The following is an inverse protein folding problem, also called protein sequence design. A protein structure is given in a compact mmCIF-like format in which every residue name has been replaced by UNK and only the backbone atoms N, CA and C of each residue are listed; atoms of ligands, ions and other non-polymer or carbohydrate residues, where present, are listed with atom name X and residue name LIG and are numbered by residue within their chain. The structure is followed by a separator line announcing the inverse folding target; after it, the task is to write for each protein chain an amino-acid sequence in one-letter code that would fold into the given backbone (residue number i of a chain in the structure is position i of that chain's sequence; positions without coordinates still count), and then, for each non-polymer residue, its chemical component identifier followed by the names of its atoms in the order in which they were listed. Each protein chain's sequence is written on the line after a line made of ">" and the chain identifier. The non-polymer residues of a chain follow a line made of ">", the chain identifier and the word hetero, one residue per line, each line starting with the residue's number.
data_IF_635875575130
#
_entry.id   IF_635875575130
#
_cell.length_a   1.000
_cell.length_b   1.000
_cell.length_c   1.000
_cell.angle_alpha   90.00
_cell.angle_beta   90.00
_cell.angle_gamma   90.00
#
_symmetry.space_group_name_H-M   'P 1'
#
loop_
_entity.id
_entity.type
_entity.pdbx_description
1 polymer ?
#
# COMPACT_ATOMS: atom_id res chain seq x y z
N UNK A 1 25.12 -24.51 14.42
CA UNK A 1 24.69 -22.83 13.98
C UNK A 1 24.01 -22.68 12.81
N UNK A 2 22.44 -22.90 11.94
CA UNK A 2 22.61 -22.90 10.90
C UNK A 2 22.84 -21.26 10.43
N UNK A 3 23.34 -21.17 9.15
CA UNK A 3 23.50 -19.39 8.89
C UNK A 3 22.16 -18.79 8.89
N UNK A 4 22.35 -17.29 9.71
CA UNK A 4 21.57 -16.68 9.29
C UNK A 4 21.63 -15.73 8.31
N UNK A 5 20.39 -15.73 7.43
CA UNK A 5 20.71 -15.17 6.34
C UNK A 5 21.17 -13.37 6.79
N UNK A 6 22.12 -13.21 5.93
CA UNK A 6 22.46 -11.54 6.01
C UNK A 6 21.22 -10.86 6.67
N UNK A 7 21.63 -9.76 7.30
CA UNK A 7 20.06 -8.35 7.63
C UNK A 7 19.82 -7.60 7.03
N UNK A 8 20.78 -7.48 5.76
CA UNK A 8 20.62 -6.56 4.88
C UNK A 8 20.24 -7.62 3.86
N UNK A 9 20.01 -8.51 3.44
CA UNK A 9 19.45 -9.61 2.50
C UNK A 9 17.87 -9.49 2.98
N UNK A 10 17.65 -9.43 4.03
CA UNK A 10 16.26 -9.47 4.60
C UNK A 10 15.68 -8.33 4.38
N UNK A 11 16.50 -7.01 4.75
CA UNK A 11 16.02 -5.80 4.65
C UNK A 11 15.79 -5.68 3.12
N UNK A 12 16.55 -5.96 2.10
CA UNK A 12 16.57 -5.91 0.79
C UNK A 12 15.14 -6.29 0.43
N UNK A 13 15.23 -7.79 0.28
CA UNK A 13 13.68 -8.33 0.18
C UNK A 13 12.68 -8.14 0.73
N UNK A 14 12.82 -7.08 1.99
CA UNK A 14 11.59 -6.15 2.60
C UNK A 14 11.87 -4.98 1.56
N UNK A 15 12.17 -4.34 1.48
CA UNK A 15 12.55 -3.04 0.98
C UNK A 15 11.75 -3.41 -0.68
N UNK A 16 11.79 -4.13 -1.22
CA UNK A 16 11.58 -4.27 -2.46
C UNK A 16 9.94 -3.87 -2.76
N UNK A 17 8.89 -3.88 -2.07
CA UNK A 17 7.33 -3.63 -2.15
C UNK A 17 7.32 -2.05 -1.66
N UNK A 18 8.10 -1.47 -0.98
CA UNK A 18 7.24 -0.23 -0.88
C UNK A 18 7.87 0.92 -1.39
N UNK A 19 8.92 0.99 -2.25
CA UNK A 19 9.59 2.18 -2.83
C UNK A 19 9.17 1.97 -4.22
N UNK A 20 8.53 1.06 -4.91
CA UNK A 20 7.56 0.68 -5.96
C UNK A 20 6.29 1.63 -5.55
N UNK A 21 5.75 1.30 -4.29
CA UNK A 21 4.34 1.42 -4.59
C UNK A 21 3.83 3.21 -3.99
N UNK A 22 4.85 3.71 -3.03
CA UNK A 22 4.84 5.44 -2.98
C UNK A 22 4.94 5.64 -4.59
N UNK A 23 6.25 5.64 -4.71
CA UNK A 23 6.95 6.40 -5.92
C UNK A 23 5.57 5.93 -6.92
N UNK A 24 5.61 4.78 -7.42
CA UNK A 24 4.60 4.52 -8.61
C UNK A 24 3.14 5.44 -8.29
N UNK A 25 2.61 5.13 -7.38
CA UNK A 25 1.55 5.58 -6.82
C UNK A 25 1.66 7.44 -6.82
N UNK A 26 2.30 7.87 -6.74
CA UNK A 26 2.65 9.20 -6.65
C UNK A 26 3.02 9.72 -8.47
N UNK A 27 4.34 9.37 -8.65
CA UNK A 27 4.11 9.10 -10.32
C UNK A 27 2.90 8.87 -11.32
N UNK A 28 2.27 8.15 -11.05
CA UNK A 28 1.04 7.79 -11.87
C UNK A 28 0.27 8.77 -11.42
N UNK A 29 -0.04 9.74 -10.51
CA UNK A 29 -0.85 10.00 -9.71
C UNK A 29 -0.86 11.53 -10.75
N UNK A 30 0.51 11.97 -10.57
CA UNK A 30 1.06 12.78 -11.35
C UNK A 30 1.10 12.99 -12.51
N UNK A 31 1.38 11.89 -13.21
CA UNK A 31 1.00 11.87 -15.06
C UNK A 31 -0.49 11.82 -15.46
N UNK A 32 -1.33 11.86 -14.65
CA UNK A 32 -2.88 11.53 -14.99
C UNK A 32 -3.03 13.01 -14.53
N UNK A 33 -2.38 14.08 -13.85
CA UNK A 33 -3.25 15.55 -13.33
C UNK A 33 -3.78 15.57 -14.80
N UNK A 34 -5.11 16.16 -14.81
CA UNK A 34 -5.62 17.40 -15.62
C UNK A 34 -5.93 16.77 -17.10
N UNK A 35 -5.85 15.26 -17.07
CA UNK A 35 -5.83 14.58 -18.27
C UNK A 35 -7.10 13.40 -18.21
N UNK A 36 -7.44 13.17 -17.05
CA UNK A 36 -8.63 12.14 -16.76
C UNK A 36 -9.92 12.62 -17.04
N UNK A 37 -10.16 13.72 -16.76
CA UNK A 37 -11.34 14.35 -16.97
C UNK A 37 -12.77 13.78 -17.90
N UNK A 38 -12.48 13.11 -18.66
CA UNK A 38 -13.80 12.45 -19.15
C UNK A 38 -13.37 10.64 -18.84
N UNK A 39 -12.40 10.16 -18.56
CA UNK A 39 -12.29 8.49 -18.03
C UNK A 39 -12.11 8.34 -16.55
N UNK A 40 -12.79 9.72 -15.87
CA UNK A 40 -12.88 9.64 -14.21
C UNK A 40 -13.76 8.26 -14.31
N UNK A 41 -15.17 7.90 -14.55
CA UNK A 41 -15.38 6.90 -13.98
C UNK A 41 -15.15 5.51 -14.50
N UNK A 42 -14.49 5.18 -16.05
CA UNK A 42 -13.62 4.22 -15.67
C UNK A 42 -12.53 3.66 -15.02
N UNK A 43 -11.81 4.68 -15.21
CA UNK A 43 -10.59 4.97 -13.85
C UNK A 43 -10.98 4.39 -12.44
N UNK A 44 -12.83 5.05 -12.16
CA UNK A 44 -12.83 4.65 -10.85
C UNK A 44 -13.39 2.66 -10.66
N UNK A 45 -13.92 2.41 -11.97
CA UNK A 45 -14.14 1.19 -11.52
C UNK A 45 -13.01 -0.04 -11.66
N UNK A 46 -11.91 0.77 -13.08
CA UNK A 46 -10.41 -0.27 -12.97
C UNK A 46 -9.84 -0.06 -11.27
N UNK A 47 -10.11 0.91 -10.76
CA UNK A 47 -9.51 0.64 -9.50
C UNK A 47 -10.20 -0.21 -8.03
N UNK A 48 -11.58 0.28 -8.63
CA UNK A 48 -12.58 -0.68 -7.43
C UNK A 48 -11.58 -2.53 -7.77
N UNK A 49 -11.87 -2.74 -9.21
CA UNK A 49 -11.38 -4.03 -9.49
C UNK A 49 -10.16 -4.27 -8.57
N UNK A 50 -9.23 -3.57 -8.97
CA UNK A 50 -7.72 -3.70 -8.73
C UNK A 50 -7.99 -4.04 -7.53
N UNK A 51 -8.72 -2.71 -6.25
CA UNK A 51 -8.90 -3.28 -5.16
C UNK A 51 -9.04 -4.62 -4.40
N UNK A 52 -10.40 -5.21 -5.62
CA UNK A 52 -10.74 -6.32 -5.19
C UNK A 52 -9.50 -7.52 -5.08
N UNK A 53 -9.15 -7.61 -6.30
CA UNK A 53 -7.97 -8.54 -7.21
C UNK A 53 -6.35 -8.32 -5.45
N UNK A 54 -6.20 -7.12 -5.06
CA UNK A 54 -5.26 -7.32 -3.73
C UNK A 54 -5.55 -7.47 -2.91
N UNK A 55 -7.14 -7.81 -2.56
CA UNK A 55 -7.36 -8.14 -1.13
C UNK A 55 -7.52 -9.54 -1.23
N UNK A 56 -7.75 -10.47 -2.37
CA UNK A 56 -7.55 -11.57 -2.73
C UNK A 56 -6.79 -12.13 -2.68
N UNK A 57 -5.20 -11.24 -3.55
CA UNK A 57 -3.95 -11.61 -3.14
C UNK A 57 -3.28 -11.38 -1.88
N UNK A 58 -4.12 -10.77 -0.78
CA UNK A 58 -3.78 -10.89 0.29
C UNK A 58 -3.87 -11.89 1.44
N UNK A 59 -5.14 -12.25 0.99
CA UNK A 59 -5.84 -13.27 1.61
C UNK A 59 -4.77 -14.34 1.38
N UNK A 60 -4.53 -14.58 0.31
CA UNK A 60 -3.95 -16.23 -0.39
C UNK A 60 -2.74 -15.63 0.13
N UNK A 61 -1.97 -14.70 0.44
CA UNK A 61 -0.68 -14.60 0.89
C UNK A 61 -0.44 -14.90 2.11
N UNK A 62 -1.75 -14.58 3.17
CA UNK A 62 -1.61 -14.88 4.58
C UNK A 62 -1.79 -16.85 4.28
N UNK A 63 -2.96 -17.11 3.67
CA UNK A 63 -2.87 -18.82 3.78
C UNK A 63 -1.58 -19.48 3.86
N UNK A 64 -0.74 -18.98 2.59
CA UNK A 64 0.66 -19.39 2.40
C UNK A 64 1.50 -19.00 3.23
N UNK A 65 1.53 -18.32 3.94
CA UNK A 65 2.14 -17.91 5.37
C UNK A 65 1.71 -18.40 6.73
N UNK A 66 0.32 -18.84 6.38
CA UNK A 66 -0.02 -19.75 7.97
C UNK A 66 0.58 -21.50 7.23
N UNK A 67 0.57 -21.71 6.18
CA UNK A 67 1.24 -23.43 5.62
C UNK A 67 2.95 -23.33 5.73
N UNK A 68 3.74 -21.77 5.63
CA UNK A 68 4.90 -22.05 5.61
C UNK A 68 5.15 -22.41 6.98
N UNK A 69 4.86 -21.00 7.96
CA UNK A 69 5.01 -20.75 9.22
C UNK A 69 4.52 -21.86 10.16
N UNK A 70 2.96 -22.67 10.36
CA UNK A 70 2.31 -23.21 10.74
C UNK A 70 2.32 -22.49 12.26
N UNK A 71 2.72 -21.83 12.81
CA UNK A 71 2.14 -21.17 14.56
C UNK A 71 2.07 -20.13 14.54
N UNK A 72 0.66 -19.78 14.96
CA UNK A 72 0.25 -18.26 15.28
C UNK A 72 1.30 -17.19 15.59
N UNK A 73 1.42 -15.97 15.54
CA UNK A 73 2.28 -15.11 16.02
C UNK A 73 1.57 -13.91 16.20
N UNK A 74 2.09 -13.29 17.39
CA UNK A 74 1.72 -11.90 17.46
C UNK A 74 2.24 -10.87 16.06
N UNK A 75 3.54 -11.35 15.90
CA UNK A 75 4.13 -10.37 14.79
C UNK A 75 3.35 -10.89 13.55
N UNK A 76 3.32 -12.23 12.88
CA UNK A 76 2.73 -12.22 12.08
C UNK A 76 0.98 -11.49 11.61
N UNK A 77 0.21 -11.81 12.59
CA UNK A 77 -1.13 -10.96 13.17
C UNK A 77 -0.55 -9.64 12.80
N UNK A 78 0.22 -8.96 13.46
CA UNK A 78 0.64 -7.28 13.49
C UNK A 78 1.54 -6.97 12.13
N UNK A 79 1.80 -7.78 11.15
CA UNK A 79 1.99 -7.93 9.75
C UNK A 79 1.04 -7.70 9.56
N UNK A 80 0.18 -8.69 9.13
CA UNK A 80 -1.05 -8.90 8.39
C UNK A 80 -2.30 -7.93 8.55
N UNK A 81 -2.44 -7.36 10.05
CA UNK A 81 -3.11 -6.06 10.06
C UNK A 81 -2.58 -4.77 9.62
N UNK A 82 -0.80 -4.44 9.63
CA UNK A 82 -0.50 -3.35 9.46
C UNK A 82 -0.85 -3.08 7.45
N UNK A 83 -0.53 -4.79 6.85
CA UNK A 83 -0.60 -4.77 5.56
C UNK A 83 -2.30 -4.08 4.77
N UNK A 84 -3.36 -4.54 6.24
CA UNK A 84 -4.43 -4.18 5.93
C UNK A 84 -4.83 -2.47 6.01
N UNK A 85 -4.25 -2.22 6.87
CA UNK A 85 -4.37 -0.48 7.23
C UNK A 85 -3.56 0.10 5.93
N UNK A 86 -2.39 -0.30 5.28
CA UNK A 86 -2.15 0.12 4.05
C UNK A 86 -2.71 0.42 3.11
N UNK A 87 -2.60 -0.94 2.86
CA UNK A 87 -3.72 -1.07 1.53
C UNK A 87 -5.31 -0.11 1.61
N UNK A 88 -5.79 0.01 3.06
CA UNK A 88 -7.04 0.56 3.40
C UNK A 88 -6.50 2.29 3.03
N UNK A 89 -5.54 2.48 3.30
CA UNK A 89 -4.85 3.85 2.67
C UNK A 89 -4.30 4.26 1.55
N UNK A 90 -4.13 3.41 0.82
CA UNK A 90 -4.27 3.20 -0.66
C UNK A 90 -5.08 3.37 -1.59
N UNK A 91 -6.08 3.32 -0.78
CA UNK A 91 -7.84 2.73 -0.91
C UNK A 91 -8.27 4.35 -1.04
N UNK A 92 -7.88 4.86 0.09
CA UNK A 92 -8.04 6.71 0.85
C UNK A 92 -7.91 7.39 -0.85
N UNK A 93 -6.19 7.32 -0.45
CA UNK A 93 -5.61 8.05 -1.71
C UNK A 93 -6.00 8.05 -2.53
N UNK A 94 -6.04 6.67 -3.41
CA UNK A 94 -6.53 7.06 -4.85
C UNK A 94 -8.04 7.72 -5.00
N UNK A 95 -8.96 7.62 -3.95
CA UNK A 95 -10.26 7.74 -3.53
C UNK A 95 -10.43 9.67 -3.91
N UNK A 96 -9.47 9.93 -2.85
CA UNK A 96 -9.06 11.19 -2.84
C UNK A 96 -8.64 11.82 -4.07
N UNK A 97 -7.58 11.13 -4.55
CA UNK A 97 -7.16 11.85 -6.13
C UNK A 97 -8.21 11.92 -7.30
N UNK A 98 -9.03 10.72 -7.09
CA UNK A 98 -10.01 10.75 -8.13
C UNK A 98 -11.20 11.81 -7.55
N UNK A 99 -11.59 12.23 -6.39
CA UNK A 99 -12.40 13.37 -6.02
C UNK A 99 -11.85 14.59 -6.63
N UNK A 100 -10.35 14.83 -6.27
CA UNK A 100 -9.88 16.10 -6.60
C UNK A 100 -10.03 16.50 -8.18
N UNK A 101 -9.74 15.19 -9.15
CA UNK A 101 -9.52 15.48 -10.63
C UNK A 101 -11.13 16.03 -10.43
N UNK A 102 -11.88 15.36 -10.35
CA UNK A 102 -13.56 15.68 -10.35
C UNK A 102 -14.04 17.21 -10.01
N UNK A 103 -13.14 17.62 -8.75
CA UNK A 103 -13.47 19.20 -8.86
C UNK A 103 -12.54 19.79 -9.85
N UNK A 104 -11.46 19.90 -10.43
CA UNK A 104 -10.63 20.11 -11.11
C UNK A 104 -11.56 20.29 -12.75
N UNK A 105 -12.06 18.78 -12.69
CA UNK A 105 -12.76 19.16 -14.23
C UNK A 105 -13.95 19.41 -14.31
N UNK A 106 -14.75 19.98 -12.89
CA UNK A 106 -16.13 20.70 -12.85
C UNK A 106 -16.06 21.99 -12.37
N UNK A 107 -14.72 22.53 -12.58
CA UNK A 107 -14.37 23.85 -11.63
C UNK A 107 -15.15 23.85 -10.55
N UNK A 108 -15.05 23.40 -9.30
CA UNK A 108 -15.71 23.58 -8.00
C UNK A 108 -15.53 24.84 -7.87
N UNK A 109 -16.61 25.94 -7.85
CA UNK A 109 -15.99 27.16 -6.65
C UNK A 109 -17.11 27.21 -5.60
N UNK A 110 -16.36 27.94 -4.61
CA UNK A 110 -16.89 28.40 -3.28
C UNK A 110 -16.46 29.47 -3.33
N UNK A 111 -17.58 30.38 -2.14
CA UNK A 111 -17.24 32.03 -1.94
C UNK A 111 -16.36 32.02 -0.82
N UNK A 112 -16.15 31.00 0.14
CA UNK A 112 -15.35 30.75 1.44
C UNK A 112 -14.30 30.13 1.89
N UNK A 113 -13.89 29.20 0.19
CA UNK A 113 -13.08 28.67 0.58
C UNK A 113 -12.42 27.76 -1.07
N UNK A 114 -11.16 27.05 -1.40
CA UNK A 114 -11.17 26.87 -2.67
C UNK A 114 -11.42 25.30 -2.40
N UNK A 115 -12.63 24.61 -2.58
CA UNK A 115 -12.72 23.11 -2.55
C UNK A 115 -11.60 22.13 -3.15
N UNK A 116 -11.17 22.80 -4.58
CA UNK A 116 -10.00 22.19 -5.08
C UNK A 116 -9.14 22.24 -4.51
N UNK A 117 -8.08 23.37 -3.82
CA UNK A 117 -6.98 23.32 -2.48
C UNK A 117 -7.21 22.03 -1.50
N UNK A 118 -8.75 22.26 -0.68
CA UNK A 118 -8.80 21.29 0.59
C UNK A 118 -8.81 20.07 0.03
N UNK A 119 -9.38 19.39 -1.40
CA UNK A 119 -9.34 18.16 -1.53
C UNK A 119 -8.40 18.29 -2.23
N UNK A 120 -7.02 18.61 -2.85
CA UNK A 120 -5.88 18.56 -3.07
C UNK A 120 -4.75 18.21 -1.22
N UNK A 121 -5.41 19.27 -0.17
CA UNK A 121 -4.37 19.30 1.09
C UNK A 121 -4.91 17.78 1.83
N UNK A 122 -6.32 17.10 1.80
CA UNK A 122 -6.67 16.15 2.00
C UNK A 122 -6.11 14.68 1.68
N UNK A 123 -5.95 14.96 0.08
CA UNK A 123 -5.03 13.73 -0.94
C UNK A 123 -3.06 13.92 -0.30
N UNK A 124 -2.97 15.22 -0.21
CA UNK A 124 -1.49 15.14 0.01
C UNK A 124 -1.63 14.28 1.84
N UNK A 125 -2.53 14.89 2.73
CA UNK A 125 -2.54 14.18 3.63
C UNK A 125 -2.49 12.29 4.21
N UNK A 126 -3.64 11.84 3.40
CA UNK A 126 -3.60 10.73 2.70
C UNK A 126 -2.46 9.83 2.21
N UNK A 127 -1.88 10.60 1.35
CA UNK A 127 -0.21 9.95 0.95
C UNK A 127 0.62 10.23 1.95
N UNK A 128 0.92 10.87 3.32
CA UNK A 128 1.70 11.12 4.05
C UNK A 128 1.07 9.48 4.87
N UNK A 129 -0.51 9.76 5.24
CA UNK A 129 -0.93 8.66 5.74
C UNK A 129 0.17 7.31 5.22
N UNK A 130 -0.23 7.00 3.87
CA UNK A 130 0.37 5.90 3.05
C UNK A 130 1.77 5.25 3.17
N UNK A 131 2.26 6.45 3.69
CA UNK A 131 4.32 6.61 3.56
C UNK A 131 4.37 5.86 5.08
N UNK A 132 3.63 6.61 6.58
CA UNK A 132 3.93 6.00 7.84
C UNK A 132 3.15 4.79 7.87
N UNK A 133 2.47 4.20 7.28
CA UNK A 133 1.46 2.83 7.42
C UNK A 133 2.66 2.40 6.48
N UNK A 134 2.82 2.31 5.80
CA UNK A 134 4.10 1.41 4.53
C UNK A 134 5.27 1.48 5.37
N UNK A 135 5.79 2.27 6.11
CA UNK A 135 7.08 2.24 6.76
C UNK A 135 6.79 1.27 8.27
N UNK A 136 5.77 1.21 8.69
CA UNK A 136 5.34 0.61 10.11
C UNK A 136 5.28 -0.74 9.80
N UNK A 137 4.72 -1.21 8.18
CA UNK A 137 4.58 -2.61 7.82
C UNK A 137 5.42 -3.34 7.15
N UNK A 138 6.70 -2.64 6.74
CA UNK A 138 8.04 -3.02 6.61
C UNK A 138 9.06 -3.40 8.13
N UNK A 139 8.67 -2.27 8.95
CA UNK A 139 9.19 -2.73 9.91
C UNK A 139 8.85 -4.21 10.92
N UNK A 140 7.53 -4.00 11.07
CA UNK A 140 6.44 -5.09 11.10
C UNK A 140 6.97 -6.75 10.67
N UNK A 141 7.38 -6.53 9.25
CA UNK A 141 7.66 -7.63 8.41
C UNK A 141 8.91 -7.82 8.78
N UNK A 142 9.56 -7.06 9.08
CA UNK A 142 11.35 -6.89 9.67
C UNK A 142 11.36 -7.95 10.74
N UNK A 143 10.51 -7.46 12.35
CA UNK A 143 10.55 -8.11 12.66
C UNK A 143 9.79 -9.58 13.18
N UNK A 144 9.46 -9.60 11.95
CA UNK A 144 8.66 -11.40 11.69
C UNK A 144 9.39 -11.77 11.50
N UNK A 145 10.23 -11.72 10.29
CA UNK A 145 10.89 -12.24 9.59
C UNK A 145 12.30 -12.67 10.32
N UNK A 146 12.94 -11.53 11.07
CA UNK A 146 13.99 -12.21 12.48
C UNK A 146 13.61 -13.15 13.43
N UNK A 147 12.26 -13.27 13.73
CA UNK A 147 11.57 -15.27 14.21
C UNK A 147 11.59 -16.16 13.77
N UNK A 148 12.14 -16.15 12.16
CA UNK A 148 11.83 -17.29 11.75
C UNK A 148 13.54 -17.95 11.08
N UNK A 149 13.23 -19.59 10.71
CA UNK A 149 14.49 -19.99 10.53
C UNK A 149 14.35 -19.66 9.06
N UNK A 150 16.14 -20.05 8.74
CA UNK A 150 16.65 -19.50 7.05
C UNK A 150 15.57 -20.56 6.38
N UNK A 151 15.06 -21.45 6.09
CA UNK A 151 14.06 -22.49 5.42
C UNK A 151 12.56 -21.38 5.18
N UNK A 152 12.26 -21.08 6.33
CA UNK A 152 11.04 -19.97 6.76
C UNK A 152 11.30 -19.01 5.42
N UNK A 153 11.91 -18.35 6.18
CA UNK A 153 12.59 -16.94 5.59
C UNK A 153 12.82 -16.91 4.20
N UNK A 154 13.35 -18.28 3.43
CA UNK A 154 13.04 -18.48 1.85
C UNK A 154 12.11 -18.29 1.24
N UNK A 155 11.11 -19.78 1.82
CA UNK A 155 9.83 -20.16 1.37
C UNK A 155 9.02 -18.77 1.32
N UNK A 156 9.01 -17.17 2.18
CA UNK A 156 8.81 -16.06 2.29
C UNK A 156 9.28 -14.93 1.54
N UNK A 157 10.55 -15.43 0.83
CA UNK A 157 11.27 -14.01 0.56
C UNK A 157 11.61 -14.29 -0.88
N UNK A 158 11.22 -15.37 -1.61
CA UNK A 158 11.47 -16.61 -2.68
C UNK A 158 10.39 -17.04 -3.36
N UNK A 159 9.14 -16.56 -3.36
CA UNK A 159 8.38 -17.40 -4.25
C UNK A 159 8.61 -17.66 -5.60
#
# INVERSE_FOLDING_TARGET
>A
MAPAMNPEDVARAAVRDEKSILEFTKSRMDSMDGKVCQRIPALQEELQNRFQLLRKANEHRKSNFETVVGEFSDERQLYFQLRQERDQQLQIAWEGFIHWQQSKCTNETSLFSDPIQRKREALDQSLNGLRNRTLALRLALFRFLSRLDLEQRKAILLP
#
